data_IF_986534492718
#
_entry.id   IF_986534492718
#
_cell.length_a   1.000
_cell.length_b   1.000
_cell.length_c   1.000
_cell.angle_alpha   90.00
_cell.angle_beta   90.00
_cell.angle_gamma   90.00
#
_symmetry.space_group_name_H-M   'P 1'
#
loop_
_entity.id
_entity.type
_entity.pdbx_description
1 polymer ?
#
# COMPACT_ATOMS: atom_id res chain seq x y z
N UNK A 1 -8.71 -1.73 -6.62
CA UNK A 1 -7.24 -2.20 -6.64
C UNK A 1 -7.32 -4.05 -7.07
N UNK A 2 -6.57 -4.36 -7.75
CA UNK A 2 -6.80 -5.95 -7.94
C UNK A 2 -5.31 -6.47 -6.94
N UNK A 3 -5.68 -6.49 -5.96
CA UNK A 3 -4.32 -7.27 -5.15
C UNK A 3 -3.30 -8.00 -5.44
N UNK A 4 -4.12 -8.79 -6.10
CA UNK A 4 -3.38 -10.19 -7.24
C UNK A 4 -2.38 -9.78 -8.30
N UNK A 5 -2.69 -8.44 -8.82
CA UNK A 5 -2.35 -7.88 -9.71
C UNK A 5 -1.25 -7.04 -8.83
N UNK A 6 -1.33 -6.57 -8.41
CA UNK A 6 -0.33 -5.71 -6.99
C UNK A 6 0.79 -6.71 -6.94
N UNK A 7 0.60 -7.49 -6.96
CA UNK A 7 0.91 -8.43 -5.95
C UNK A 7 2.04 -9.07 -6.95
N UNK A 8 1.75 -9.17 -7.96
CA UNK A 8 2.44 -9.71 -9.33
C UNK A 8 3.35 -9.28 -10.07
N UNK A 9 2.88 -7.77 -10.16
CA UNK A 9 3.21 -6.27 -10.77
C UNK A 9 4.02 -5.65 -9.54
N UNK A 10 4.81 -5.70 -8.41
CA UNK A 10 4.68 -4.83 -7.60
C UNK A 10 5.59 -3.75 -7.96
N UNK A 11 6.47 -4.54 -8.97
CA UNK A 11 8.08 -3.27 -9.24
C UNK A 11 6.99 -2.35 -9.86
N UNK A 12 6.04 -2.65 -10.69
CA UNK A 12 5.73 -1.55 -11.70
C UNK A 12 5.12 -0.45 -11.09
N UNK A 13 4.00 -1.64 -9.84
CA UNK A 13 2.63 -0.74 -9.00
C UNK A 13 3.02 0.06 -8.00
N UNK A 14 4.57 0.16 -7.42
CA UNK A 14 4.63 0.59 -6.13
C UNK A 14 4.73 2.10 -6.50
N UNK A 15 5.10 2.78 -7.51
CA UNK A 15 5.31 4.10 -7.89
C UNK A 15 3.88 4.11 -7.98
N UNK A 16 2.84 3.91 -8.55
CA UNK A 16 1.31 4.28 -8.11
C UNK A 16 0.95 4.18 -6.90
N UNK A 17 1.29 3.44 -5.62
CA UNK A 17 1.34 3.48 -4.69
C UNK A 17 1.99 4.49 -3.86
N UNK A 18 2.92 4.74 -4.17
CA UNK A 18 3.72 5.53 -3.57
C UNK A 18 2.94 7.23 -3.80
N UNK A 19 2.49 7.51 -5.38
CA UNK A 19 1.87 8.45 -5.82
C UNK A 19 0.50 9.04 -4.98
N UNK A 20 0.13 7.87 -5.16
CA UNK A 20 -1.48 7.77 -4.27
C UNK A 20 -1.20 8.20 -2.54
N UNK A 21 0.10 7.33 -2.23
CA UNK A 21 -0.25 7.78 -0.48
C UNK A 21 1.67 8.12 -0.71
N UNK A 22 1.73 9.20 -0.76
CA UNK A 22 3.09 10.14 -0.31
C UNK A 22 3.90 9.97 0.42
N UNK A 23 3.06 9.49 1.78
CA UNK A 23 4.15 9.33 2.94
C UNK A 23 4.36 8.25 3.39
N UNK A 24 4.70 7.85 2.05
CA UNK A 24 5.13 6.66 1.96
C UNK A 24 6.63 6.37 1.73
N UNK A 25 7.45 5.70 2.40
CA UNK A 25 9.00 5.99 2.22
C UNK A 25 9.28 4.77 1.21
N UNK A 26 10.57 4.73 0.05
CA UNK A 26 10.85 3.82 -0.43
C UNK A 26 10.94 2.64 0.67
N UNK A 27 11.35 2.51 1.62
CA UNK A 27 11.69 1.91 2.45
C UNK A 27 10.62 1.17 3.17
N UNK A 28 9.57 2.15 3.02
CA UNK A 28 8.24 1.02 3.42
C UNK A 28 7.67 0.37 2.47
N UNK A 29 7.75 0.93 1.11
CA UNK A 29 7.74 0.21 -0.03
C UNK A 29 8.33 -1.11 -0.15
N UNK A 30 10.00 -1.19 0.03
CA UNK A 30 10.43 -2.59 0.10
C UNK A 30 9.77 -3.52 0.78
N UNK A 31 9.52 -3.42 2.02
CA UNK A 31 9.13 -3.70 3.21
C UNK A 31 7.64 -4.52 2.96
N UNK A 32 6.45 -3.20 2.05
CA UNK A 32 5.42 -3.95 1.93
C UNK A 32 5.45 -5.12 0.81
N UNK A 33 6.66 -4.69 -0.48
CA UNK A 33 6.68 -6.13 -1.57
C UNK A 33 5.47 -6.40 -1.71
N UNK A 34 4.34 -5.31 -2.06
CA UNK A 34 3.06 -6.70 -2.49
C UNK A 34 2.40 -6.75 -1.73
N UNK A 35 2.67 -7.00 -0.42
CA UNK A 35 1.52 -7.67 0.72
C UNK A 35 1.00 -6.98 1.40
N UNK A 36 -0.78 -6.81 0.97
CA UNK A 36 -1.35 -6.21 1.75
C UNK A 36 -1.55 -5.79 3.03
N UNK A 37 -1.59 -6.82 3.57
CA UNK A 37 -1.32 -6.37 5.21
C UNK A 37 -0.09 -5.81 5.28
N UNK A 38 0.63 -5.52 4.90
CA UNK A 38 2.14 -4.80 5.07
C UNK A 38 1.79 -3.51 5.09
N UNK A 39 1.49 -3.23 3.67
CA UNK A 39 0.50 -2.35 3.25
C UNK A 39 -0.38 -1.26 4.28
N UNK A 40 -1.25 -1.73 4.91
CA UNK A 40 -2.58 -2.16 5.23
C UNK A 40 -1.69 -0.84 7.06
N UNK A 41 -0.73 -1.94 7.41
CA UNK A 41 0.23 -1.59 8.80
C UNK A 41 0.89 -0.15 8.43
N UNK A 42 1.57 0.09 7.22
CA UNK A 42 2.38 0.95 6.94
C UNK A 42 1.05 2.30 6.94
N UNK A 43 0.37 2.79 6.36
CA UNK A 43 -1.32 3.53 6.09
C UNK A 43 -1.49 4.03 7.15
N UNK A 44 -1.49 2.62 8.44
CA UNK A 44 -2.03 3.07 9.36
C UNK A 44 -0.82 3.75 10.33
N UNK A 45 0.58 3.44 10.39
CA UNK A 45 1.27 3.63 10.60
C UNK A 45 1.54 5.54 10.72
N UNK A 46 2.10 5.52 9.21
CA UNK A 46 2.12 6.50 8.96
C UNK A 46 0.75 8.09 8.43
N UNK A 47 -0.80 7.53 8.24
CA UNK A 47 -1.61 8.03 7.98
C UNK A 47 -2.17 8.22 9.72
N UNK A 48 -2.54 7.17 10.41
CA UNK A 48 -3.23 7.32 11.83
C UNK A 48 -4.75 6.56 11.19
N UNK A 49 -4.99 5.93 9.97
CA UNK A 49 -6.47 5.54 9.56
C UNK A 49 -6.23 4.44 10.38
N UNK A 50 -7.79 4.52 10.47
CA UNK A 50 -8.22 3.03 10.44
C UNK A 50 -8.08 1.79 9.54
N UNK A 51 -8.08 0.38 9.95
CA UNK A 51 -7.66 -0.57 8.72
C UNK A 51 -8.73 -0.76 8.31
N UNK A 52 -10.00 -0.61 8.76
CA UNK A 52 -11.45 -0.51 7.69
C UNK A 52 -11.38 0.60 6.84
N UNK A 53 -11.09 1.35 6.79
CA UNK A 53 -11.22 2.81 6.13
C UNK A 53 -10.18 2.66 4.87
N UNK A 54 -8.86 1.84 5.06
CA UNK A 54 -7.51 1.29 4.50
C UNK A 54 -7.86 0.77 3.52
N UNK A 55 -8.71 -0.26 3.83
CA UNK A 55 -9.08 -1.49 3.40
C UNK A 55 -10.39 -0.90 1.94
N UNK A 56 -10.69 -0.51 2.41
CA UNK A 56 -11.79 0.50 1.15
C UNK A 56 -11.06 1.53 0.23
N UNK A 57 -10.36 1.82 0.76
CA UNK A 57 -9.46 3.27 -0.18
C UNK A 57 -8.87 2.07 -0.87
N UNK A 58 -8.28 0.65 -0.67
CA UNK A 58 -7.18 0.21 -1.38
C UNK A 58 -8.40 -0.66 -2.51
N UNK A 59 -9.55 -1.28 -1.99
CA UNK A 59 -10.56 -2.01 -2.58
C UNK A 59 -11.14 -1.09 -4.09
N UNK A 60 -10.76 0.16 -3.87
CA UNK A 60 -11.59 1.02 -4.91
C UNK A 60 -10.48 1.10 -5.70
#
# INVERSE_FOLDING_TARGET
>A
MDWNRVEGNWKQVKGKVKEKWGKLTDDDLNVINGRREQLEGKLQQRYGIAKAQIRKDIND
#
